data_IF_647720873462
#
_entry.id   IF_647720873462
#
_cell.length_a   1.000
_cell.length_b   1.000
_cell.length_c   1.000
_cell.angle_alpha   90.00
_cell.angle_beta   90.00
_cell.angle_gamma   90.00
#
_symmetry.space_group_name_H-M   'P 1'
#
loop_
_entity.id
_entity.type
_entity.pdbx_description
1 polymer ?
#
# COMPACT_ATOMS: atom_id res chain seq x y z
N UNK A 1 16.91 -12.80 -1.21
CA UNK A 1 15.17 -12.52 -1.26
C UNK A 1 14.92 -11.70 -2.24
N UNK A 2 14.01 -11.37 -3.06
CA UNK A 2 13.85 -11.49 -4.27
C UNK A 2 12.95 -10.21 -4.51
N UNK A 3 12.59 -8.94 -5.19
CA UNK A 3 11.96 -7.81 -5.18
C UNK A 3 10.95 -8.10 -6.88
N UNK A 4 10.18 -7.89 -7.41
CA UNK A 4 9.77 -7.48 -8.01
C UNK A 4 8.29 -6.46 -8.38
N UNK A 5 8.75 -5.54 -9.41
CA UNK A 5 7.98 -4.20 -9.98
C UNK A 5 7.67 -5.04 -11.13
N UNK A 6 5.88 -4.73 -11.13
CA UNK A 6 5.59 -4.75 -12.48
C UNK A 6 4.71 -3.43 -12.81
N UNK A 7 5.39 -2.70 -13.66
CA UNK A 7 4.95 -1.32 -13.52
C UNK A 7 3.47 -1.33 -14.25
N UNK A 8 3.35 -2.36 -15.22
CA UNK A 8 2.20 -2.22 -16.21
C UNK A 8 1.04 -2.42 -15.70
N UNK A 9 1.09 -3.48 -14.85
CA UNK A 9 0.01 -4.16 -13.83
C UNK A 9 0.00 -3.24 -12.34
N UNK A 10 0.74 -2.55 -12.41
CA UNK A 10 1.38 -1.82 -11.30
C UNK A 10 1.20 -2.67 -9.55
N UNK A 11 1.72 -3.77 -10.01
CA UNK A 11 2.07 -4.60 -8.97
C UNK A 11 3.82 -5.00 -8.25
N UNK A 12 3.39 -5.03 -6.83
CA UNK A 12 5.10 -5.36 -5.89
C UNK A 12 4.89 -6.43 -5.77
N UNK A 13 5.80 -7.44 -5.59
CA UNK A 13 5.82 -8.88 -5.48
C UNK A 13 7.34 -8.93 -4.85
N UNK A 14 7.37 -8.97 -3.19
CA UNK A 14 8.29 -9.93 -2.75
C UNK A 14 8.29 -11.30 -2.38
N UNK A 15 9.61 -11.71 -2.50
CA UNK A 15 9.43 -13.32 -2.19
C UNK A 15 10.78 -13.65 -1.23
N UNK A 16 10.61 -14.70 -0.74
CA UNK A 16 11.70 -15.00 0.24
C UNK A 16 12.07 -16.71 -0.52
N UNK A 17 12.39 -17.39 0.52
CA UNK A 17 12.77 -18.82 -0.11
C UNK A 17 11.25 -19.60 -0.03
N UNK A 18 10.04 -19.03 0.62
CA UNK A 18 9.15 -20.12 1.20
C UNK A 18 7.84 -19.35 0.87
N UNK A 19 8.13 -17.93 0.88
CA UNK A 19 7.04 -17.16 0.77
C UNK A 19 7.07 -15.74 0.07
N UNK A 20 5.32 -15.30 -0.25
CA UNK A 20 5.28 -14.33 -1.25
C UNK A 20 4.60 -13.47 -0.28
N UNK A 21 4.37 -11.94 -0.62
CA UNK A 21 3.94 -11.16 -0.34
C UNK A 21 3.41 -9.73 -1.56
N UNK A 22 2.42 -9.87 -1.70
CA UNK A 22 2.16 -8.87 -2.79
C UNK A 22 1.20 -7.58 -2.49
N UNK A 23 1.50 -6.26 -2.92
CA UNK A 23 0.74 -5.45 -3.63
C UNK A 23 0.59 -4.77 -4.38
N UNK A 24 -0.96 -3.93 -4.31
CA UNK A 24 -1.15 -3.66 -5.90
C UNK A 24 -1.68 -2.21 -5.50
N UNK A 25 -1.21 -1.40 -6.42
CA UNK A 25 -1.44 0.01 -6.52
C UNK A 25 -3.17 0.09 -7.51
N UNK A 26 -4.07 0.78 -7.45
CA UNK A 26 -5.67 0.30 -7.92
C UNK A 26 -5.74 1.59 -8.89
N UNK A 27 -6.74 1.60 -9.63
CA UNK A 27 -6.96 2.93 -9.93
C UNK A 27 -7.07 3.98 -10.31
N UNK A 28 -6.74 4.09 -8.42
CA UNK A 28 -7.11 5.68 -7.48
C UNK A 28 -6.05 6.42 -7.06
N UNK A 29 -4.66 5.31 -7.15
CA UNK A 29 -4.27 5.82 -6.67
C UNK A 29 -3.68 4.03 -4.95
N UNK A 30 -4.45 3.66 -4.75
CA UNK A 30 -4.76 3.31 -3.04
C UNK A 30 -3.45 2.05 -3.55
N UNK A 31 -2.76 1.71 -2.58
CA UNK A 31 -1.61 0.50 -2.46
C UNK A 31 -2.85 -0.45 -1.37
N UNK A 32 -2.75 -1.31 -2.08
CA UNK A 32 -3.38 -2.55 -1.61
C UNK A 32 -3.01 -3.79 -1.34
N UNK A 33 -2.89 -4.46 0.20
CA UNK A 33 -2.18 -5.48 0.05
C UNK A 33 -3.63 -6.59 -0.82
N UNK A 34 -2.61 -7.65 -1.67
CA UNK A 34 -3.14 -8.58 -2.36
C UNK A 34 -3.12 -10.17 -1.51
N UNK A 35 -1.70 -10.14 -1.09
CA UNK A 35 -1.23 -11.86 -0.88
C UNK A 35 -0.12 -12.19 0.33
N UNK A 36 -0.51 -12.93 0.70
CA UNK A 36 0.57 -13.07 2.31
C UNK A 36 0.55 -14.46 2.50
N UNK A 37 1.74 -15.47 1.65
CA UNK A 37 1.67 -16.36 1.71
C UNK A 37 2.30 -17.84 1.30
N UNK A 38 2.38 -18.71 1.04
CA UNK A 38 3.05 -19.58 0.37
C UNK A 38 3.81 -19.04 -0.80
N UNK A 39 5.02 -19.43 -1.14
CA UNK A 39 5.69 -19.29 -2.37
C UNK A 39 4.48 -19.39 -3.83
N UNK A 40 4.50 -18.14 -4.51
CA UNK A 40 3.46 -18.03 -5.66
C UNK A 40 4.76 -17.62 -7.38
N UNK A 41 4.39 -17.78 -8.25
CA UNK A 41 5.01 -17.29 -9.11
C UNK A 41 4.60 -15.56 -9.01
N UNK A 42 4.84 -15.02 -9.86
CA UNK A 42 4.78 -13.02 -9.85
C UNK A 42 3.40 -12.50 -10.56
N UNK A 43 2.25 -13.66 -10.69
CA UNK A 43 1.22 -13.24 -11.72
C UNK A 43 0.77 -12.33 -10.09
N UNK A 44 0.05 -11.49 -11.55
CA UNK A 44 -1.02 -10.44 -10.30
C UNK A 44 -2.04 -11.14 -9.97
N UNK A 45 -2.19 -11.02 -8.30
CA UNK A 45 -3.22 -11.86 -7.70
C UNK A 45 -4.55 -11.01 -6.51
N UNK A 46 -4.51 -10.25 -7.24
CA UNK A 46 -5.68 -9.11 -7.08
C UNK A 46 -7.06 -9.51 -7.29
N UNK A 47 -6.89 -10.07 -8.24
CA UNK A 47 -8.73 -11.03 -8.47
C UNK A 47 -8.93 -11.62 -6.86
N UNK A 48 -8.60 -11.76 -6.07
CA UNK A 48 -8.59 -11.99 -4.21
C UNK A 48 -9.20 -11.05 -4.32
N UNK A 49 -9.16 -9.78 -4.18
CA UNK A 49 -9.60 -8.84 -3.67
C UNK A 49 -11.45 -8.57 -4.26
N UNK A 50 -12.37 -9.43 -3.46
CA UNK A 50 -13.61 -9.18 -3.97
C UNK A 50 -14.07 -7.95 -3.90
N UNK A 51 -14.68 -7.41 -5.19
CA UNK A 51 -15.46 -6.22 -5.14
C UNK A 51 -16.75 -6.10 -4.53
N UNK A 52 -16.47 -5.38 -3.48
CA UNK A 52 -17.72 -4.86 -2.10
C UNK A 52 -18.22 -3.91 -2.55
N UNK A 53 -19.74 -4.19 -2.73
CA UNK A 53 -20.99 -3.08 -2.66
C UNK A 53 -21.43 -2.43 -1.51
N UNK A 54 -20.50 -1.72 -1.05
CA UNK A 54 -21.18 -0.90 0.47
C UNK A 54 -21.25 0.56 0.17
N UNK A 55 -22.19 1.49 -0.55
CA UNK A 55 -22.33 2.55 -0.97
C UNK A 55 -22.52 3.49 0.52
N UNK A 56 -21.85 3.46 1.50
CA UNK A 56 -21.37 4.08 2.76
C UNK A 56 -20.44 4.77 3.26
N UNK A 57 -19.16 3.68 2.96
CA UNK A 57 -17.63 4.90 3.28
C UNK A 57 -17.26 5.31 1.80
N UNK A 58 -17.21 7.02 2.59
CA UNK A 58 -16.28 7.57 1.36
C UNK A 58 -14.91 7.17 1.01
N UNK A 59 -15.02 7.26 -0.29
CA UNK A 59 -13.85 7.18 -1.31
C UNK A 59 -13.56 8.51 -1.31
N UNK A 60 -12.09 8.35 -1.91
CA UNK A 60 -12.29 10.00 -2.60
C UNK A 60 -13.18 10.14 -3.73
N UNK A 61 -13.50 11.42 -3.56
CA UNK A 61 -14.88 12.07 -4.41
C UNK A 61 -14.93 11.41 -6.03
N UNK A 62 -13.56 11.85 -6.41
CA UNK A 62 -13.66 11.30 -8.03
C UNK A 62 -13.84 9.61 -8.46
N UNK A 63 -13.04 8.77 -6.98
CA UNK A 63 -13.53 7.47 -7.14
C UNK A 63 -14.62 6.87 -6.94
N UNK A 64 -15.50 7.46 -5.86
CA UNK A 64 -16.36 6.89 -5.34
C UNK A 64 -17.79 7.47 -6.85
N UNK A 65 -17.93 8.73 -7.70
CA UNK A 65 -18.52 9.09 -8.68
C UNK A 65 -18.07 8.20 -9.94
N UNK A 66 -16.92 7.34 -9.84
CA UNK A 66 -16.71 6.53 -10.88
C UNK A 66 -17.03 5.10 -10.77
N UNK A 67 -17.17 4.58 -9.62
CA UNK A 67 -17.36 3.28 -9.18
C UNK A 67 -17.98 3.27 -7.45
N UNK A 68 -19.29 3.30 -7.29
CA UNK A 68 -20.24 3.29 -6.16
C UNK A 68 -19.67 2.12 -5.42
N UNK A 69 -19.37 1.24 -5.94
CA UNK A 69 -18.61 -0.28 -5.01
C UNK A 69 -17.31 0.01 -4.66
N UNK A 70 -16.70 1.15 -4.31
CA UNK A 70 -15.56 1.15 -3.81
C UNK A 70 -15.93 1.84 -2.27
N UNK A 71 -14.74 1.41 -1.58
CA UNK A 71 -15.32 1.48 0.18
C UNK A 71 -14.16 1.49 0.38
N UNK A 72 -13.21 2.13 1.19
CA UNK A 72 -12.00 2.61 1.91
C UNK A 72 -11.99 1.69 3.37
N UNK A 73 -13.11 1.48 4.36
CA UNK A 73 -13.02 0.92 5.31
C UNK A 73 -13.14 -0.69 4.96
N UNK A 74 -13.21 -1.02 3.35
CA UNK A 74 -13.31 -2.43 3.20
C UNK A 74 -12.00 -2.88 2.31
N UNK A 75 -12.02 -2.11 1.60
CA UNK A 75 -10.73 -1.70 0.48
C UNK A 75 -9.13 -2.30 1.65
N UNK A 76 -8.56 -3.59 1.46
CA UNK A 76 -7.35 -3.94 2.03
C UNK A 76 -5.98 -3.13 2.02
N UNK A 77 -6.32 -1.69 2.27
CA UNK A 77 -5.16 -0.83 2.73
C UNK A 77 -4.00 -1.72 3.02
N UNK A 78 -2.75 -1.15 2.07
CA UNK A 78 -1.63 -1.61 2.88
C UNK A 78 -1.02 -0.69 4.09
N UNK A 79 -1.41 0.79 3.55
CA UNK A 79 -0.98 1.60 4.74
C UNK A 79 -2.74 2.89 4.52
N UNK A 80 -2.97 2.37 5.97
CA UNK A 80 -4.56 3.27 5.80
C UNK A 80 -4.31 4.24 6.50
N UNK A 81 -5.10 5.80 6.60
CA UNK A 81 -5.11 7.06 6.57
C UNK A 81 -6.11 7.80 7.59
N UNK A 82 -5.88 8.28 8.17
CA UNK A 82 -7.19 8.96 9.47
C UNK A 82 -7.98 9.63 8.59
N UNK A 83 -9.18 10.06 8.36
CA UNK A 83 -10.11 10.79 8.22
C UNK A 83 -10.69 10.92 6.50
N UNK A 84 -10.42 9.43 5.79
CA UNK A 84 -10.44 9.04 4.72
C UNK A 84 -11.83 8.56 4.39
N UNK A 85 -12.68 8.05 5.58
CA UNK A 85 -13.40 7.27 5.72
C UNK A 85 -13.43 5.81 5.78
N UNK A 86 -12.23 5.39 5.83
CA UNK A 86 -11.72 4.36 6.60
C UNK A 86 -11.64 4.51 8.43
N UNK A 87 -12.79 3.46 9.28
CA UNK A 87 -12.67 3.52 10.30
C UNK A 87 -12.31 2.37 11.29
N UNK A 88 -11.17 1.86 10.67
CA UNK A 88 -10.28 0.90 10.98
C UNK A 88 -9.21 1.73 12.06
N UNK A 89 -8.65 1.06 12.30
CA UNK A 89 -7.32 1.42 13.49
C UNK A 89 -6.40 2.16 11.70
N UNK A 90 -6.22 3.33 11.85
CA UNK A 90 -5.56 3.79 11.03
C UNK A 90 -3.78 3.73 11.02
N UNK A 91 -3.08 3.14 10.51
CA UNK A 91 -1.72 2.93 10.65
C UNK A 91 -0.81 4.75 10.73
N UNK A 92 -1.29 5.78 10.11
CA UNK A 92 -1.12 7.33 10.21
C UNK A 92 -2.32 7.85 10.58
N UNK A 93 -1.55 8.90 11.26
CA UNK A 93 -2.62 10.14 11.77
C UNK A 93 -1.75 11.13 11.84
N UNK A 94 -2.29 12.21 11.41
CA UNK A 94 -1.54 13.66 11.29
C UNK A 94 -2.60 14.59 11.42
N UNK A 95 -1.89 15.85 11.96
CA UNK A 95 -2.32 17.18 12.32
C UNK A 95 -1.73 18.31 11.17
N UNK A 96 -2.40 18.70 10.69
CA UNK A 96 -1.84 19.72 9.17
C UNK A 96 -1.88 21.27 10.05
N UNK A 97 -1.74 21.98 9.57
CA UNK A 97 -1.29 23.39 10.05
C UNK A 97 -2.48 23.78 10.11
N UNK A 98 -3.35 23.53 8.74
CA UNK A 98 -4.94 24.22 9.21
C UNK A 98 -5.79 23.31 10.53
N UNK A 99 -5.49 22.70 10.98
CA UNK A 99 -5.82 21.64 12.23
C UNK A 99 -6.98 20.73 11.13
N UNK A 100 -6.81 20.10 9.99
CA UNK A 100 -6.98 19.19 9.82
C UNK A 100 -6.60 17.63 10.18
N UNK A 101 -7.74 16.71 9.91
CA UNK A 101 -6.82 15.57 10.33
C UNK A 101 -6.58 14.11 9.01
N UNK A 102 -7.76 15.00 8.31
CA UNK A 102 -7.95 13.98 6.98
C UNK A 102 -6.60 14.13 6.00
N UNK A 103 -5.77 12.79 5.90
CA UNK A 103 -5.15 12.57 4.93
C UNK A 103 -5.40 11.03 3.43
N UNK A 104 -4.91 11.46 2.31
CA UNK A 104 -5.43 10.22 1.48
C UNK A 104 -4.16 9.91 0.72
N UNK A 105 -3.38 9.30 1.51
CA UNK A 105 -2.11 8.89 0.94
C UNK A 105 -2.15 7.82 -0.90
N UNK A 106 -1.80 8.73 -1.83
CA UNK A 106 -1.86 7.74 -2.67
C UNK A 106 -0.46 7.46 -3.08
N UNK A 107 -0.49 6.85 -4.25
CA UNK A 107 1.34 6.14 -4.55
C UNK A 107 1.69 7.15 -5.68
N UNK A 108 2.83 7.75 -5.40
CA UNK A 108 3.61 8.37 -5.34
C UNK A 108 4.82 7.92 -6.95
N UNK A 109 5.43 6.82 -6.06
CA UNK A 109 6.57 6.37 -6.77
C UNK A 109 7.39 5.00 -6.11
N UNK A 110 8.20 4.16 -6.45
CA UNK A 110 9.15 3.53 -5.92
C UNK A 110 10.06 3.89 -6.37
N UNK A 111 11.26 2.71 -5.55
CA UNK A 111 12.78 2.64 -5.45
C UNK A 111 13.43 1.20 -5.10
N UNK A 112 14.45 0.83 -5.96
CA UNK A 112 14.84 -0.69 -5.54
C UNK A 112 16.11 -0.09 -4.95
N UNK A 113 16.49 -0.54 -3.55
CA UNK A 113 18.06 -1.20 -3.45
C UNK A 113 18.15 -2.22 -3.10
N UNK A 114 19.57 -2.70 -3.33
CA UNK A 114 20.61 -3.71 -2.93
C UNK A 114 20.95 -2.95 -0.86
N UNK A 115 20.88 -4.44 -0.37
CA UNK A 115 20.94 -4.28 1.17
C UNK A 115 19.68 -4.03 1.91
N UNK A 116 20.05 -4.20 3.15
CA UNK A 116 18.77 -3.94 4.18
C UNK A 116 18.50 -2.31 4.46
N UNK A 117 17.45 -2.09 4.93
CA UNK A 117 17.13 -1.20 5.15
C UNK A 117 17.05 -1.21 6.59
N UNK A 118 17.60 -0.34 7.26
CA UNK A 118 18.12 -0.10 8.42
C UNK A 118 16.88 1.27 9.35
N UNK A 119 16.54 0.90 10.22
CA UNK A 119 15.50 2.03 10.62
C UNK A 119 15.82 2.08 12.03
N UNK A 120 16.52 3.71 12.22
CA UNK A 120 17.31 3.83 13.88
C UNK A 120 15.59 3.45 14.78
N UNK A 121 16.49 2.86 15.62
CA UNK A 121 15.45 2.58 16.71
C UNK A 121 14.78 0.91 17.25
N UNK A 122 14.56 0.47 15.64
CA UNK A 122 14.24 -0.82 15.78
C UNK A 122 14.71 -1.67 15.88
N UNK A 123 14.45 -2.90 16.07
CA UNK A 123 15.65 -4.50 16.11
C UNK A 123 16.02 -4.29 14.98
N UNK A 124 17.57 -5.35 14.43
CA UNK A 124 17.82 -5.19 13.24
C UNK A 124 17.14 -6.11 12.38
N UNK A 125 17.26 -6.69 11.31
CA UNK A 125 17.26 -7.46 10.71
C UNK A 125 17.84 -8.70 10.52
N UNK A 126 17.64 -9.90 10.56
CA UNK A 126 18.89 -10.54 10.25
C UNK A 126 18.70 -11.51 8.92
N UNK A 127 18.32 -10.72 7.67
CA UNK A 127 18.51 -11.42 6.63
C UNK A 127 20.28 -11.11 6.39
N UNK A 128 20.94 -11.46 5.24
CA UNK A 128 22.05 -11.25 4.79
C UNK A 128 22.27 -10.15 3.90
N UNK A 129 23.03 -8.93 4.27
CA UNK A 129 23.05 -7.59 3.08
C UNK A 129 23.38 -7.96 1.89
N UNK A 130 23.93 -9.06 1.57
CA UNK A 130 24.53 -9.12 0.01
C UNK A 130 23.47 -10.44 -0.62
N UNK A 131 22.44 -10.56 0.29
CA UNK A 131 21.39 -11.38 -0.30
C UNK A 131 19.69 -10.43 -0.23
N UNK A 132 19.73 -9.34 0.26
CA UNK A 132 18.45 -8.77 0.62
C UNK A 132 18.11 -7.53 -0.63
N UNK A 133 17.27 -7.29 -0.55
CA UNK A 133 16.80 -6.19 -1.83
C UNK A 133 15.41 -5.32 -0.91
N UNK A 134 15.49 -4.11 -0.92
CA UNK A 134 14.76 -3.33 0.04
C UNK A 134 14.33 -2.70 -1.37
N UNK A 135 12.27 -2.73 -1.15
CA UNK A 135 11.93 -1.66 -1.83
C UNK A 135 11.34 -1.08 -1.13
N UNK A 136 11.33 0.58 -1.35
CA UNK A 136 11.16 1.54 -1.13
C UNK A 136 9.40 1.74 -1.70
N UNK A 137 8.41 2.26 -1.12
CA UNK A 137 7.14 2.89 -2.04
C UNK A 137 6.97 4.03 -1.36
N UNK A 138 6.89 5.11 -2.41
CA UNK A 138 6.45 6.49 -2.10
C UNK A 138 4.98 6.56 -1.91
N UNK A 139 4.81 7.28 -0.48
CA UNK A 139 3.38 7.75 -1.15
C UNK A 139 2.70 8.95 -0.56
N UNK A 140 1.97 9.75 -0.95
CA UNK A 140 1.94 11.19 -1.29
C UNK A 140 0.38 11.84 -1.05
N UNK A 141 0.10 12.21 0.12
CA UNK A 141 -1.42 13.29 0.33
C UNK A 141 -0.78 14.18 -1.04
N UNK A 142 -2.28 14.58 -2.02
CA UNK A 142 -1.68 15.48 -2.93
C UNK A 142 -2.28 16.82 -2.46
N UNK A 143 -3.32 17.04 -1.25
CA UNK A 143 -3.87 18.23 -0.90
C UNK A 143 -2.89 18.51 0.41
N UNK A 144 -1.78 18.27 0.94
CA UNK A 144 -0.86 18.61 1.98
C UNK A 144 0.40 18.58 1.65
N UNK A 145 0.36 17.51 0.47
CA UNK A 145 2.06 17.36 0.31
C UNK A 145 2.82 16.52 1.06
N UNK A 146 2.37 16.00 1.58
CA UNK A 146 2.59 15.36 2.83
C UNK A 146 3.27 13.47 1.83
N UNK A 147 4.71 13.63 2.39
CA UNK A 147 5.29 11.99 2.24
C UNK A 147 5.37 11.30 2.75
#
# INVERSE_FOLDING_TARGET
MAVYADEKQRTFTLQTKNTTYQMKVDAYGMLLHTYYGEKTDNSDLSYRIPPDDRGFSGYAYEASCADDRLSSDLAPQEYSCFGTGDYRISALRVRNENGSQAVTLCYAGYELSRGKYSIPGLPAVYADETEAETLGILLRDPESGLE
#
